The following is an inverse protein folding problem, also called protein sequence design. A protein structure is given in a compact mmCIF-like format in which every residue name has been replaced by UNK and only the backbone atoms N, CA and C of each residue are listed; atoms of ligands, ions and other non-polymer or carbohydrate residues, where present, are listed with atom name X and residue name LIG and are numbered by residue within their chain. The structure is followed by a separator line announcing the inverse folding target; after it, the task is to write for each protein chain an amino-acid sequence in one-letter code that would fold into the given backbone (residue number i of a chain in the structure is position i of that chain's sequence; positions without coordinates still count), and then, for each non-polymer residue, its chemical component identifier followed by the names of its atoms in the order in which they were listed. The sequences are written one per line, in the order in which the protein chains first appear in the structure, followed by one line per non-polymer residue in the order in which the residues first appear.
data_IF_615319179450
#
_entry.id   IF_615319179450
#
_cell.length_a   1.000
_cell.length_b   1.000
_cell.length_c   1.000
_cell.angle_alpha   90.00
_cell.angle_beta   90.00
_cell.angle_gamma   90.00
#
_symmetry.space_group_name_H-M   'P 1'
#
loop_
_entity.id
_entity.type
_entity.pdbx_description
1 polymer ?
#
# COMPACT_ATOMS: atom_id res chain seq x y z
N UNK A 1 -54.66 39.10 24.75
CA UNK A 1 -53.42 38.89 23.83
C UNK A 1 -52.43 38.91 24.62
N UNK A 2 -51.50 37.76 24.67
CA UNK A 2 -50.30 37.82 24.66
C UNK A 2 -49.65 36.86 23.52
N UNK A 3 -49.58 37.06 22.62
CA UNK A 3 -48.33 36.29 21.70
C UNK A 3 -47.20 36.47 21.61
N UNK A 4 -46.38 38.04 21.46
CA UNK A 4 -45.64 38.32 20.78
C UNK A 4 -44.39 38.10 21.83
N UNK A 5 -43.81 37.28 22.85
CA UNK A 5 -42.90 36.90 23.84
C UNK A 5 -42.74 35.45 23.24
N UNK A 6 -43.81 34.64 22.85
CA UNK A 6 -43.16 33.17 22.36
C UNK A 6 -42.50 33.33 21.12
N UNK A 7 -43.05 34.20 19.95
CA UNK A 7 -42.37 34.04 18.66
C UNK A 7 -40.78 35.10 18.75
N UNK A 8 -40.65 36.24 19.60
CA UNK A 8 -39.57 36.99 20.21
C UNK A 8 -38.49 35.81 20.42
N UNK A 9 -39.31 34.96 21.13
CA UNK A 9 -37.90 33.66 21.91
C UNK A 9 -37.49 32.60 20.73
N UNK A 10 -38.52 32.43 19.72
CA UNK A 10 -38.28 31.77 18.71
C UNK A 10 -37.28 31.76 18.03
N UNK A 11 -37.40 33.45 17.29
CA UNK A 11 -36.79 33.96 16.54
C UNK A 11 -35.36 34.59 17.33
N UNK A 12 -34.96 34.78 18.39
CA UNK A 12 -33.64 34.67 19.05
C UNK A 12 -32.89 33.38 19.57
N UNK A 13 -33.67 32.23 19.00
CA UNK A 13 -33.14 30.66 19.23
C UNK A 13 -33.07 30.49 17.85
N UNK A 14 -33.01 30.76 17.05
CA UNK A 14 -33.23 30.37 15.42
C UNK A 14 -31.70 31.23 15.09
N UNK A 15 -31.45 32.69 14.72
CA UNK A 15 -30.33 33.47 15.23
C UNK A 15 -28.91 32.91 15.92
N UNK A 16 -29.63 32.58 17.55
CA UNK A 16 -28.43 32.03 18.24
C UNK A 16 -28.11 30.71 17.23
N UNK A 17 -28.85 30.27 16.78
CA UNK A 17 -28.66 28.69 15.87
C UNK A 17 -27.10 29.04 14.99
N UNK A 18 -28.02 30.21 14.13
CA UNK A 18 -27.27 30.30 12.63
C UNK A 18 -26.08 31.24 13.08
N UNK A 19 -25.59 31.78 13.94
CA UNK A 19 -24.23 32.47 14.95
C UNK A 19 -23.39 31.24 14.81
N UNK A 20 -23.90 30.35 15.65
CA UNK A 20 -23.39 29.08 16.14
C UNK A 20 -22.70 28.01 14.85
N UNK A 21 -23.77 28.15 13.92
CA UNK A 21 -23.39 27.65 12.55
C UNK A 21 -22.34 28.25 11.52
N UNK A 22 -22.65 29.44 11.88
CA UNK A 22 -21.31 30.36 11.28
C UNK A 22 -20.31 30.39 11.59
N UNK A 23 -19.99 30.80 12.80
CA UNK A 23 -18.68 30.62 14.15
C UNK A 23 -18.25 29.18 13.46
N UNK A 24 -18.38 27.91 13.80
CA UNK A 24 -18.39 26.52 13.38
C UNK A 24 -17.66 26.05 11.81
N UNK A 25 -18.50 26.93 11.01
CA UNK A 25 -17.95 27.09 9.76
C UNK A 25 -16.80 27.75 9.09
N UNK A 26 -16.47 28.62 9.57
CA UNK A 26 -15.52 29.94 10.08
C UNK A 26 -13.94 29.29 11.07
N UNK A 27 -14.64 28.52 11.77
CA UNK A 27 -13.45 27.53 12.52
C UNK A 27 -12.80 26.84 11.89
N UNK A 28 -13.84 25.83 11.44
CA UNK A 28 -13.70 24.47 9.79
C UNK A 28 -12.66 25.08 8.74
N UNK A 29 -13.10 26.13 8.19
CA UNK A 29 -12.43 26.98 7.49
C UNK A 29 -11.35 27.56 7.43
N UNK A 30 -10.65 28.05 8.95
CA UNK A 30 -9.43 28.39 9.38
C UNK A 30 -8.76 27.32 9.66
N UNK A 31 -9.65 25.99 10.09
CA UNK A 31 -8.31 25.10 10.41
C UNK A 31 -8.01 24.16 8.84
N UNK A 32 -9.02 24.22 7.62
CA UNK A 32 -8.55 24.11 6.72
C UNK A 32 -7.44 24.59 5.76
N UNK A 33 -7.52 25.70 5.98
CA UNK A 33 -6.68 26.94 5.20
C UNK A 33 -5.11 27.17 6.21
N UNK A 34 -5.21 26.70 6.76
CA UNK A 34 -3.96 26.26 7.93
C UNK A 34 -3.35 24.73 7.63
N UNK A 35 -4.09 24.20 7.41
CA UNK A 35 -2.96 22.84 6.82
C UNK A 35 -3.56 22.46 5.43
N UNK A 36 -3.81 23.45 4.55
CA UNK A 36 -3.08 23.57 3.17
C UNK A 36 -1.79 24.52 3.03
N UNK A 37 -1.69 25.67 3.99
CA UNK A 37 -0.32 26.20 4.01
C UNK A 37 0.89 25.46 4.98
N UNK A 38 0.23 24.54 5.91
CA UNK A 38 1.28 23.68 6.28
C UNK A 38 1.72 22.45 4.95
N UNK A 39 1.00 22.16 3.89
CA UNK A 39 1.13 21.10 3.12
C UNK A 39 1.62 21.99 1.94
N UNK A 40 1.58 23.22 1.48
CA UNK A 40 2.34 23.60 0.43
C UNK A 40 4.06 24.13 1.47
N UNK A 41 3.90 24.70 2.13
CA UNK A 41 5.29 25.24 3.03
C UNK A 41 6.25 23.36 2.76
N UNK A 42 5.01 22.51 3.49
CA UNK A 42 6.37 21.03 2.84
C UNK A 42 6.56 20.75 2.05
N UNK A 43 5.54 20.99 0.76
CA UNK A 43 6.20 20.13 -0.53
C UNK A 43 7.02 21.48 -1.06
N UNK A 44 7.30 22.16 -0.76
CA UNK A 44 7.97 23.35 -0.99
C UNK A 44 9.73 23.26 -0.82
N UNK A 45 9.86 22.90 0.85
CA UNK A 45 11.08 22.32 1.91
C UNK A 45 11.60 21.08 0.82
N UNK A 46 10.60 20.33 0.26
CA UNK A 46 11.01 18.75 -0.28
C UNK A 46 11.38 19.06 -1.62
N UNK A 47 10.89 20.02 -2.35
CA UNK A 47 11.30 20.33 -3.44
C UNK A 47 12.61 21.04 -3.70
N UNK A 48 13.08 21.85 -2.25
CA UNK A 48 14.11 22.91 -2.48
C UNK A 48 15.17 21.37 -1.80
N UNK A 49 14.94 20.73 -1.04
CA UNK A 49 16.07 19.52 -0.73
C UNK A 49 16.29 18.81 -1.86
N UNK A 50 15.51 18.38 -3.30
CA UNK A 50 15.55 18.04 -4.12
C UNK A 50 16.60 18.52 -4.81
N UNK A 51 16.39 19.62 -5.32
CA UNK A 51 17.09 20.48 -6.17
C UNK A 51 18.12 20.72 -5.84
N UNK A 52 18.35 21.08 -4.49
CA UNK A 52 19.66 21.20 -3.67
C UNK A 52 20.89 19.75 -3.94
N UNK A 53 19.48 18.61 -4.09
CA UNK A 53 20.57 17.42 -4.14
C UNK A 53 20.99 17.37 -5.61
N UNK A 54 20.23 17.58 -6.73
CA UNK A 54 20.28 17.76 -8.04
C UNK A 54 21.55 18.05 -8.15
N UNK A 55 21.59 19.71 -7.79
CA UNK A 55 22.88 20.53 -8.03
C UNK A 55 24.16 20.18 -7.44
N UNK A 56 23.99 19.08 -6.46
CA UNK A 56 25.42 18.86 -5.46
C UNK A 56 25.95 17.92 -6.26
N UNK A 57 24.93 16.87 -6.99
CA UNK A 57 25.46 15.62 -8.07
C UNK A 57 26.77 16.04 -8.87
N UNK A 58 26.64 16.86 -9.79
CA UNK A 58 27.55 16.91 -10.72
C UNK A 58 29.38 17.51 -9.97
N UNK A 59 28.66 18.20 -8.58
CA UNK A 59 30.11 18.74 -8.07
C UNK A 59 31.02 17.26 -7.31
N UNK A 60 30.48 16.13 -6.70
CA UNK A 60 30.61 15.36 -6.38
C UNK A 60 31.32 14.00 -7.23
N UNK A 61 30.70 14.00 -8.64
CA UNK A 61 31.40 13.39 -9.96
C UNK A 61 32.50 13.54 -9.97
N UNK A 62 32.82 15.13 -10.47
CA UNK A 62 33.81 15.92 -11.07
C UNK A 62 35.23 15.43 -9.77
N UNK A 63 34.86 15.00 -8.42
CA UNK A 63 36.05 15.14 -7.69
C UNK A 63 36.52 13.63 -7.18
N UNK A 64 35.40 12.86 -7.20
CA UNK A 64 35.50 11.58 -6.81
C UNK A 64 36.04 10.86 -8.12
N UNK A 65 36.51 10.82 -9.32
CA UNK A 65 37.19 10.19 -10.71
C UNK A 65 38.59 10.03 -10.25
N UNK A 66 39.23 10.90 -9.32
CA UNK A 66 40.54 10.66 -8.79
C UNK A 66 40.87 9.41 -7.85
N UNK A 67 40.54 9.04 -6.96
CA UNK A 67 40.71 8.23 -5.99
C UNK A 67 39.61 7.45 -5.13
N UNK A 68 38.67 6.78 -5.80
CA UNK A 68 37.91 5.93 -4.94
C UNK A 68 38.50 4.29 -4.69
N UNK A 69 39.17 4.53 -3.22
CA UNK A 69 38.48 2.84 -2.19
C UNK A 69 37.05 2.43 -2.64
N UNK A 70 36.95 1.38 -2.64
CA UNK A 70 35.98 1.19 -2.31
C UNK A 70 35.33 1.36 -1.19
N UNK A 71 33.91 2.59 -1.38
CA UNK A 71 32.87 3.26 -0.78
C UNK A 71 32.52 2.16 0.46
N UNK A 72 32.44 2.32 1.19
CA UNK A 72 31.76 1.65 2.70
C UNK A 72 30.41 1.13 2.24
N UNK A 73 30.57 -0.55 2.78
CA UNK A 73 29.61 -1.21 2.17
C UNK A 73 28.25 -0.45 3.37
N UNK A 74 27.21 -0.17 2.35
CA UNK A 74 25.86 0.59 2.99
C UNK A 74 25.56 -0.43 4.06
N UNK A 75 25.46 0.70 5.31
CA UNK A 75 25.39 0.04 6.74
C UNK A 75 24.04 -1.12 6.52
N UNK A 76 24.01 -2.48 7.47
CA UNK A 76 22.55 -3.46 7.24
C UNK A 76 21.36 -2.72 7.61
N UNK A 77 20.35 -2.22 6.55
CA UNK A 77 19.08 -1.78 6.98
C UNK A 77 17.94 -3.09 6.83
N UNK A 78 16.77 -2.71 7.58
CA UNK A 78 16.12 -3.85 7.38
C UNK A 78 16.22 -4.65 8.67
N UNK A 79 15.22 -6.14 8.47
CA UNK A 79 15.40 -7.10 9.57
C UNK A 79 17.04 -7.39 9.52
N UNK A 80 17.66 -7.85 9.19
CA UNK A 80 19.64 -7.63 9.36
C UNK A 80 19.60 -6.93 10.89
N UNK A 81 19.56 -6.07 10.95
CA UNK A 81 19.96 -4.87 12.04
C UNK A 81 18.72 -5.14 13.07
N UNK A 82 17.25 -5.63 12.75
CA UNK A 82 16.21 -5.79 14.06
C UNK A 82 16.57 -7.17 14.77
N UNK A 83 17.02 -7.87 13.80
CA UNK A 83 17.32 -9.59 14.42
C UNK A 83 18.57 -9.92 14.46
N UNK A 84 19.36 -9.33 13.44
CA UNK A 84 20.53 -10.15 13.09
C UNK A 84 21.03 -11.13 12.18
N UNK A 85 19.73 -11.47 12.06
CA UNK A 85 19.41 -12.62 11.06
C UNK A 85 19.60 -12.47 9.64
N UNK A 86 20.48 -13.09 8.73
CA UNK A 86 20.62 -13.16 7.23
C UNK A 86 19.22 -14.06 7.22
N UNK A 87 18.41 -13.21 6.23
CA UNK A 87 17.38 -14.24 5.54
C UNK A 87 17.98 -15.25 4.68
N UNK A 88 17.76 -16.69 5.57
CA UNK A 88 18.18 -17.87 4.38
C UNK A 88 17.02 -18.20 3.54
N UNK A 89 17.96 -17.59 2.26
CA UNK A 89 17.03 -18.29 0.91
C UNK A 89 16.68 -19.99 0.80
N UNK A 90 15.80 -20.22 0.77
CA UNK A 90 15.18 -21.61 0.76
C UNK A 90 15.36 -22.06 -0.81
N UNK A 91 16.07 -23.16 -0.69
CA UNK A 91 16.25 -23.85 -2.19
C UNK A 91 15.10 -24.73 -2.86
N UNK A 92 14.35 -23.85 -3.54
CA UNK A 92 13.61 -24.35 -4.14
C UNK A 92 13.63 -25.43 -5.31
N UNK A 93 14.68 -25.32 -6.08
CA UNK A 93 14.81 -26.01 -6.96
C UNK A 93 14.60 -27.70 -6.77
N UNK A 94 14.87 -28.30 -5.94
CA UNK A 94 13.73 -29.67 -5.85
C UNK A 94 12.60 -29.58 -5.45
N UNK A 95 11.81 -28.85 -4.97
CA UNK A 95 10.17 -29.37 -4.72
C UNK A 95 9.55 -29.54 -5.82
N UNK A 96 9.08 -30.38 -5.54
CA UNK A 96 7.98 -31.13 -6.91
C UNK A 96 6.60 -30.90 -6.31
N UNK A 97 5.82 -30.42 -7.19
CA UNK A 97 4.46 -30.48 -6.56
C UNK A 97 3.56 -32.16 -7.46
N UNK A 98 3.17 -32.64 -5.89
CA UNK A 98 2.42 -33.99 -5.83
C UNK A 98 1.50 -33.76 -6.35
N UNK A 99 0.66 -34.39 -7.25
CA UNK A 99 -0.32 -34.52 -7.84
C UNK A 99 -1.44 -34.93 -7.00
N UNK A 100 -2.46 -34.01 -6.37
CA UNK A 100 -2.90 -34.05 -5.14
C UNK A 100 -4.93 -34.21 -5.78
N UNK A 101 -5.73 -34.94 -6.59
CA UNK A 101 -6.68 -35.12 -6.63
C UNK A 101 -7.98 -34.33 -6.31
N UNK A 102 -8.00 -34.07 -5.14
CA UNK A 102 -8.39 -33.37 -3.70
C UNK A 102 -8.23 -31.45 -3.97
N UNK A 103 -7.08 -31.70 -4.26
CA UNK A 103 -6.23 -30.07 -4.60
C UNK A 103 -6.68 -29.52 -5.68
N UNK A 104 -6.69 -30.67 -6.99
CA UNK A 104 -6.88 -30.40 -8.41
C UNK A 104 -8.46 -29.67 -8.03
N UNK A 105 -9.58 -30.57 -7.49
CA UNK A 105 -10.73 -30.45 -7.36
C UNK A 105 -11.20 -29.17 -6.73
N UNK A 106 -10.72 -28.46 -5.79
CA UNK A 106 -10.84 -27.26 -4.91
C UNK A 106 -11.01 -26.19 -6.12
N UNK A 107 -9.24 -26.17 -6.73
CA UNK A 107 -8.98 -25.14 -7.92
C UNK A 107 -9.49 -25.30 -8.91
N UNK A 108 -10.42 -26.04 -9.26
CA UNK A 108 -11.39 -26.24 -10.18
C UNK A 108 -12.21 -25.40 -9.89
N UNK A 109 -13.17 -25.86 -8.47
CA UNK A 109 -13.91 -25.29 -7.89
C UNK A 109 -13.96 -23.62 -8.07
N UNK A 110 -12.62 -22.99 -7.45
CA UNK A 110 -12.39 -21.96 -7.78
C UNK A 110 -12.29 -21.17 -9.39
N UNK A 111 -12.18 -21.92 -9.99
CA UNK A 111 -12.56 -21.06 -11.37
C UNK A 111 -11.30 -22.11 -12.03
N UNK A 112 -9.91 -22.70 -11.76
CA UNK A 112 -9.05 -22.78 -12.39
C UNK A 112 -9.42 -23.28 -13.38
N UNK A 113 -9.11 -22.87 -14.55
CA UNK A 113 -8.94 -23.72 -16.18
C UNK A 113 -8.29 -25.17 -16.23
N UNK A 114 -8.63 -26.04 -17.11
CA UNK A 114 -7.79 -27.31 -16.88
C UNK A 114 -6.00 -27.46 -17.69
N UNK A 115 -6.05 -26.55 -18.74
CA UNK A 115 -5.01 -26.58 -19.06
C UNK A 115 -4.13 -25.37 -17.98
N UNK A 116 -4.42 -24.29 -17.29
CA UNK A 116 -3.93 -23.93 -16.25
C UNK A 116 -3.37 -25.22 -14.76
N UNK A 117 -4.21 -26.12 -14.83
CA UNK A 117 -4.20 -27.26 -13.61
C UNK A 117 -3.23 -28.28 -14.54
N UNK A 118 -2.95 -28.48 -15.90
CA UNK A 118 -2.29 -29.28 -16.37
C UNK A 118 -0.74 -28.84 -16.42
N UNK A 119 -0.65 -27.51 -16.72
CA UNK A 119 0.83 -26.32 -16.29
C UNK A 119 1.48 -26.78 -15.16
N UNK A 120 0.64 -26.31 -14.05
CA UNK A 120 1.29 -26.09 -12.42
C UNK A 120 1.30 -26.99 -11.98
N UNK A 121 0.47 -28.96 -12.21
CA UNK A 121 0.90 -30.14 -11.84
C UNK A 121 1.78 -30.80 -13.01
N UNK A 122 1.81 -30.12 -13.86
CA UNK A 122 3.37 -30.79 -15.17
C UNK A 122 2.56 -32.07 -15.12
N UNK A 123 1.40 -32.17 -15.56
CA UNK A 123 0.37 -33.20 -16.42
C UNK A 123 -0.30 -32.78 -17.09
N UNK A 124 -0.78 -33.89 -18.06
CA UNK A 124 -1.53 -33.91 -19.05
C UNK A 124 -2.83 -33.41 -19.02
N UNK A 125 -3.08 -32.73 -19.30
CA UNK A 125 -5.00 -32.14 -20.15
C UNK A 125 -6.36 -33.61 -19.76
N UNK A 126 -5.80 -34.34 -20.23
CA UNK A 126 -6.53 -35.50 -20.24
C UNK A 126 -6.81 -36.29 -18.79
N UNK A 127 -5.29 -36.26 -18.00
CA UNK A 127 -5.25 -36.67 -16.67
C UNK A 127 -5.89 -35.97 -15.84
N UNK A 128 -5.96 -34.45 -16.00
CA UNK A 128 -6.75 -33.56 -15.15
C UNK A 128 -8.38 -33.73 -15.76
N UNK A 129 -8.59 -33.97 -16.24
CA UNK A 129 -10.00 -34.27 -16.72
C UNK A 129 -10.43 -35.43 -15.89
N UNK A 130 -9.75 -36.30 -15.97
CA UNK A 130 -10.29 -37.67 -15.25
C UNK A 130 -10.50 -37.60 -13.98
N UNK A 131 -9.47 -36.85 -13.07
CA UNK A 131 -9.48 -36.37 -11.92
C UNK A 131 -11.00 -35.46 -11.62
N UNK A 132 -11.09 -34.92 -12.07
CA UNK A 132 -12.32 -33.77 -12.49
C UNK A 132 -13.49 -34.61 -12.28
N UNK A 133 -13.73 -36.00 -13.36
CA UNK A 133 -14.73 -36.19 -13.66
C UNK A 133 -15.06 -37.97 -12.76
N UNK A 134 -14.04 -37.80 -11.57
CA UNK A 134 -14.03 -38.39 -10.30
C UNK A 134 -13.61 -39.80 -10.67
N UNK A 135 -12.74 -40.16 -11.69
CA UNK A 135 -12.01 -41.41 -11.71
C UNK A 135 -10.41 -41.16 -11.10
N UNK A 136 -10.29 -41.68 -10.39
CA UNK A 136 -8.94 -41.57 -9.38
C UNK A 136 -8.21 -42.55 -10.48
N UNK A 137 -6.94 -41.72 -10.58
CA UNK A 137 -5.87 -42.74 -11.40
C UNK A 137 -4.84 -43.72 -10.48
N UNK A 138 -5.27 -43.54 -9.50
CA UNK A 138 -4.39 -44.71 -8.01
C UNK A 138 -5.63 -45.62 -7.68
N UNK A 139 -6.39 -46.31 -8.22
CA UNK A 139 -7.40 -47.40 -7.45
C UNK A 139 -7.07 -48.73 -8.52
#
# INVERSE_FOLDING_TARGET
MLPSNRDDRARAREEARERRSAERAEMAQGRADRRAAEREEASREREARRSARLDALPARRSSEASDQEPAPKRRPSGSLRRTGEIRVERDTRHFTTVVDAGRIRDLARRGATVDGLATVFKTSAAKIEAILAGADPES
#
